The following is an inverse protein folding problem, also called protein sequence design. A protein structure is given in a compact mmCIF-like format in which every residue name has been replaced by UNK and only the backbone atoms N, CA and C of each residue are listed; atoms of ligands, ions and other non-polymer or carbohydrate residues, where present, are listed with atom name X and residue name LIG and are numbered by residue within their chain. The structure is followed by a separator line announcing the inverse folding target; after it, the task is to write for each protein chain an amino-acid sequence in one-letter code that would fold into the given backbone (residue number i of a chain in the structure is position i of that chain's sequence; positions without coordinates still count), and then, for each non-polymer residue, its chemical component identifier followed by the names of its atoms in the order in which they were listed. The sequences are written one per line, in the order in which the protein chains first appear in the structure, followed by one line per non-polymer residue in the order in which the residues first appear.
data_IF_776349253029
#
_entry.id   IF_776349253029
#
_cell.length_a   1.000
_cell.length_b   1.000
_cell.length_c   1.000
_cell.angle_alpha   90.00
_cell.angle_beta   90.00
_cell.angle_gamma   90.00
#
_symmetry.space_group_name_H-M   'P 1'
#
loop_
_entity.id
_entity.type
_entity.pdbx_description
1 polymer ?
#
# COMPACT_ATOMS: atom_id res chain seq x y z
N UNK A 1 4.70 2.09 -5.71
CA UNK A 1 3.61 2.99 -6.70
C UNK A 1 3.74 2.50 -8.09
N UNK A 2 5.43 2.94 -8.45
CA UNK A 2 5.81 3.01 -9.92
C UNK A 2 5.31 1.49 -10.79
N UNK A 3 6.03 0.54 -10.04
CA UNK A 3 5.26 -0.67 -10.65
C UNK A 3 3.97 -0.58 -10.86
N UNK A 4 3.18 -0.63 -10.29
CA UNK A 4 1.41 -0.46 -10.33
C UNK A 4 1.25 0.74 -11.65
N UNK A 5 2.15 2.16 -11.87
CA UNK A 5 1.72 3.16 -13.11
C UNK A 5 2.56 2.03 -14.72
N UNK A 6 3.85 1.29 -14.31
CA UNK A 6 4.30 0.67 -15.60
C UNK A 6 2.98 -0.37 -16.30
N UNK A 7 2.24 -1.32 -14.86
CA UNK A 7 1.36 -2.14 -15.48
C UNK A 7 0.21 -1.46 -15.76
N UNK A 8 -0.41 -0.25 -15.30
CA UNK A 8 -1.66 0.63 -15.94
C UNK A 8 -1.24 0.98 -17.39
N UNK A 9 0.09 1.03 -17.87
CA UNK A 9 0.32 1.85 -19.19
C UNK A 9 0.55 0.40 -20.06
N UNK A 10 0.63 -0.73 -19.51
CA UNK A 10 0.57 -2.32 -20.41
C UNK A 10 -0.61 -2.99 -20.43
N UNK A 11 -1.46 -2.21 -19.26
CA UNK A 11 -3.08 -3.11 -18.78
C UNK A 11 -3.69 -2.03 -18.45
N UNK A 12 -4.43 -1.37 -19.43
CA UNK A 12 -5.47 -0.21 -19.30
C UNK A 12 -6.89 -0.71 -18.76
N UNK A 13 -6.99 -1.76 -18.56
CA UNK A 13 -8.26 -2.33 -17.64
C UNK A 13 -7.72 -2.61 -16.73
N UNK A 14 -6.84 -2.59 -16.04
CA UNK A 14 -6.09 -2.84 -14.56
C UNK A 14 -7.01 -1.46 -13.65
N UNK A 15 -7.83 -2.18 -12.53
CA UNK A 15 -8.09 -1.00 -11.48
C UNK A 15 -7.03 -0.80 -10.30
N UNK A 16 -6.45 0.31 -9.66
CA UNK A 16 -5.61 0.48 -9.20
C UNK A 16 -6.14 1.56 -8.35
N UNK A 17 -5.77 0.65 -6.72
CA UNK A 17 -6.98 1.81 -5.22
C UNK A 17 -5.85 1.83 -4.79
N UNK A 18 -5.64 2.86 -3.91
CA UNK A 18 -4.65 2.96 -3.02
C UNK A 18 -5.11 2.97 -1.68
N UNK A 19 -5.01 2.83 -0.74
CA UNK A 19 -4.88 2.50 0.76
C UNK A 19 -4.55 3.55 1.43
N UNK A 20 -4.71 4.71 2.56
CA UNK A 20 -3.47 6.48 2.85
C UNK A 20 -4.10 5.90 4.46
N UNK A 21 -2.91 5.91 5.13
CA UNK A 21 -3.52 5.73 6.89
C UNK A 21 -4.20 6.55 6.71
N UNK A 22 -4.54 7.94 7.06
CA UNK A 22 -5.17 9.04 7.74
C UNK A 22 -5.00 9.84 6.17
N UNK A 23 -6.51 11.06 6.33
CA UNK A 23 -6.93 12.39 5.12
C UNK A 23 -5.46 12.95 5.34
N UNK A 24 -5.01 13.37 6.14
CA UNK A 24 -3.65 14.45 6.06
C UNK A 24 -2.49 13.62 5.88
N UNK A 25 -1.89 12.38 5.53
CA UNK A 25 -0.90 11.76 5.79
C UNK A 25 -0.05 11.92 4.55
N UNK A 26 -0.03 12.57 3.90
CA UNK A 26 0.70 13.50 2.97
C UNK A 26 1.55 14.14 3.27
N UNK A 27 0.43 15.05 3.48
CA UNK A 27 1.14 16.37 4.85
C UNK A 27 2.19 16.74 5.34
N UNK A 28 2.30 15.26 6.06
CA UNK A 28 3.17 15.61 7.54
C UNK A 28 4.41 14.20 6.70
N UNK A 29 4.49 14.03 4.99
CA UNK A 29 5.71 13.75 4.34
C UNK A 29 6.63 14.86 4.76
N UNK A 30 7.84 14.61 3.75
CA UNK A 30 8.82 15.85 3.53
C UNK A 30 7.89 16.41 2.09
N UNK A 31 8.74 17.67 1.61
CA UNK A 31 7.97 18.42 0.81
C UNK A 31 7.93 17.45 -0.68
N UNK A 32 9.08 17.48 -0.91
CA UNK A 32 9.82 15.57 -2.03
C UNK A 32 8.76 14.67 -1.70
N UNK A 33 8.67 14.15 -0.55
CA UNK A 33 7.53 12.88 -0.96
C UNK A 33 6.41 13.07 -0.85
N UNK A 34 5.91 14.14 -0.28
CA UNK A 34 4.62 15.04 -0.84
C UNK A 34 4.20 14.74 -2.50
N UNK A 35 5.26 15.89 -2.90
CA UNK A 35 4.55 15.74 -4.37
C UNK A 35 4.96 14.85 -5.17
N UNK A 36 6.17 13.58 -4.96
CA UNK A 36 6.26 12.43 -5.28
C UNK A 36 4.95 11.65 -5.51
N UNK A 37 4.49 11.54 -4.08
CA UNK A 37 2.85 10.34 -4.15
C UNK A 37 1.86 11.56 -4.70
N UNK A 38 1.97 12.37 -4.58
CA UNK A 38 0.89 13.27 -5.29
C UNK A 38 0.25 13.28 -6.91
N UNK A 39 2.10 12.92 -7.32
CA UNK A 39 2.45 12.76 -8.90
C UNK A 39 2.01 11.27 -9.44
N UNK A 40 2.12 10.23 -8.31
CA UNK A 40 1.76 8.67 -8.47
C UNK A 40 0.19 8.57 -8.19
N UNK A 41 -0.72 9.33 -7.49
CA UNK A 41 -1.66 9.17 -7.32
C UNK A 41 -2.73 9.83 -8.61
N UNK A 42 -1.99 10.82 -9.13
CA UNK A 42 -2.53 11.81 -10.10
C UNK A 42 -2.47 10.91 -11.69
N UNK A 43 -1.21 10.40 -12.21
CA UNK A 43 -0.91 8.93 -13.17
C UNK A 43 -1.82 8.06 -13.08
N UNK A 44 -1.98 7.73 -11.37
CA UNK A 44 -2.94 6.15 -11.39
C UNK A 44 -4.30 6.60 -11.89
N UNK A 45 -5.08 7.45 -11.34
CA UNK A 45 -6.17 7.90 -12.28
C UNK A 45 -7.25 7.38 -10.99
N UNK A 46 -6.71 6.85 -9.77
CA UNK A 46 -6.69 5.77 -8.90
C UNK A 46 -7.75 6.52 -7.71
N UNK A 47 -9.14 5.74 -7.12
CA UNK A 47 -9.58 5.73 -6.46
C UNK A 47 -8.70 5.58 -5.13
N UNK A 48 -9.06 6.66 -3.88
CA UNK A 48 -8.24 6.37 -2.59
C UNK A 48 -8.91 6.65 -1.39
N UNK A 49 -8.52 5.86 -0.14
CA UNK A 49 -8.70 5.56 0.38
C UNK A 49 -8.38 5.71 1.91
N UNK A 50 -9.35 6.15 2.88
CA UNK A 50 -7.97 6.16 4.30
C UNK A 50 -8.27 4.95 5.18
N UNK A 51 -7.34 4.48 6.10
CA UNK A 51 -7.46 3.51 6.91
C UNK A 51 -8.34 3.96 8.07
N UNK A 52 -8.17 5.54 8.18
CA UNK A 52 -8.36 5.93 10.07
C UNK A 52 -8.54 7.56 9.46
N UNK A 53 -9.65 7.89 10.29
CA UNK A 53 -9.25 9.70 10.16
C UNK A 53 -7.79 10.29 11.05
N UNK A 54 -7.46 9.91 11.43
CA UNK A 54 -5.96 10.65 12.11
C UNK A 54 -5.30 9.70 12.73
N UNK A 55 -4.06 9.86 12.99
CA UNK A 55 -2.61 9.21 13.47
C UNK A 55 -3.53 8.47 15.00
N UNK A 56 -3.03 7.05 14.40
CA UNK A 56 -3.31 6.45 16.06
C UNK A 56 -1.70 5.65 15.97
N UNK A 57 -1.64 5.09 17.59
CA UNK A 57 -0.55 4.10 17.66
C UNK A 57 -0.35 2.93 16.73
N UNK A 58 -1.68 2.24 16.58
CA UNK A 58 -1.53 1.07 16.15
C UNK A 58 -1.95 1.11 14.26
N UNK A 59 -1.66 2.62 14.28
CA UNK A 59 -2.22 2.30 12.37
C UNK A 59 -2.03 1.64 11.59
N UNK A 60 -0.42 1.21 11.46
CA UNK A 60 -0.36 0.27 10.55
C UNK A 60 -0.81 -1.02 10.95
N UNK A 61 -1.43 -1.42 12.05
CA UNK A 61 -1.38 -2.57 12.32
C UNK A 61 -3.57 -2.83 11.36
N UNK A 62 -3.77 -1.43 11.92
CA UNK A 62 -5.97 -1.15 11.27
C UNK A 62 -5.16 -1.36 9.79
N UNK A 63 -4.67 -0.14 9.67
CA UNK A 63 -4.48 -0.74 7.72
C UNK A 63 -3.85 -1.89 7.18
N UNK A 64 -3.20 -2.67 7.91
CA UNK A 64 -2.78 -4.20 7.53
C UNK A 64 -3.62 -5.09 7.56
N UNK A 65 -4.44 -4.91 8.81
CA UNK A 65 -5.69 -5.75 8.41
C UNK A 65 -6.79 -5.19 7.87
N UNK A 66 -6.71 -3.96 7.31
CA UNK A 66 -8.26 -3.62 6.26
C UNK A 66 -7.72 -4.09 4.71
N UNK A 67 -6.74 -3.92 4.90
CA UNK A 67 -5.97 -4.50 3.45
C UNK A 67 -6.49 -6.27 3.24
N UNK A 68 -5.65 -6.83 4.12
CA UNK A 68 -6.16 -8.25 4.18
C UNK A 68 -7.88 -8.77 4.08
N UNK A 69 -8.44 -8.31 4.59
CA UNK A 69 -9.71 -8.35 4.49
C UNK A 69 -10.59 -7.76 3.29
N UNK A 70 -9.70 -6.92 2.80
CA UNK A 70 -10.09 -6.44 1.07
C UNK A 70 -9.56 -7.02 0.13
N UNK A 71 -8.70 -7.94 0.29
CA UNK A 71 -8.27 -8.55 -0.78
C UNK A 71 -7.81 -10.21 -1.02
N UNK A 72 -7.66 -10.58 -1.92
CA UNK A 72 -7.87 -11.96 -1.98
C UNK A 72 -6.39 -12.52 -1.75
N UNK A 73 -5.33 -12.13 -2.23
CA UNK A 73 -4.25 -11.69 -2.05
C UNK A 73 -2.74 -11.02 -1.37
N UNK A 74 -1.81 -11.73 -1.36
CA UNK A 74 -0.99 -10.26 -0.57
C UNK A 74 0.22 -10.66 -1.24
N UNK A 75 0.58 -9.94 -2.53
CA UNK A 75 2.14 -10.30 -3.18
C UNK A 75 2.98 -8.62 -2.34
N UNK A 76 4.00 -9.47 -1.73
CA UNK A 76 5.08 -8.71 -1.97
C UNK A 76 6.45 -8.63 -2.47
N UNK A 77 6.56 -7.56 -3.31
CA UNK A 77 7.96 -7.02 -4.04
C UNK A 77 8.85 -6.34 -3.46
N UNK A 78 10.54 -6.88 -3.44
CA UNK A 78 11.02 -6.52 -2.61
C UNK A 78 12.50 -7.05 -2.83
N UNK A 79 13.35 -6.37 -3.22
CA UNK A 79 14.78 -6.48 -3.67
C UNK A 79 15.76 -7.22 -2.52
N UNK A 80 15.55 -6.70 -1.02
CA UNK A 80 16.01 -6.79 0.01
C UNK A 80 15.48 -7.36 0.94
N UNK A 81 15.50 -7.18 2.45
CA UNK A 81 14.89 -7.93 3.51
C UNK A 81 14.26 -6.62 3.55
N UNK A 82 12.35 -7.54 4.41
CA UNK A 82 11.36 -6.46 4.43
C UNK A 82 11.90 -5.82 5.55
N UNK A 83 10.99 -3.99 5.31
CA UNK A 83 11.34 -3.28 6.78
C UNK A 83 10.46 -4.06 7.82
N UNK A 84 10.34 -3.36 8.72
CA UNK A 84 9.41 -3.71 10.05
C UNK A 84 7.66 -3.52 9.52
N UNK A 85 7.65 -2.73 9.08
CA UNK A 85 6.09 -2.83 8.32
C UNK A 85 5.60 -3.71 7.54
N UNK A 86 6.58 -4.00 6.99
CA UNK A 86 6.15 -5.19 6.08
C UNK A 86 6.42 -6.79 6.14
N UNK A 87 7.43 -6.47 7.52
CA UNK A 87 7.23 -7.57 7.93
C UNK A 87 6.57 -8.25 8.80
N UNK A 88 5.87 -7.41 9.44
CA UNK A 88 4.59 -7.21 10.70
C UNK A 88 3.42 -7.54 9.89
N UNK A 89 3.41 -6.74 8.41
CA UNK A 89 1.97 -7.40 7.53
C UNK A 89 2.10 -8.47 6.98
N UNK A 90 3.79 -9.18 6.45
CA UNK A 90 3.83 -10.73 6.38
C UNK A 90 3.44 -11.78 7.26
N UNK A 91 3.46 -11.57 9.04
CA UNK A 91 2.95 -12.10 9.91
C UNK A 91 1.86 -11.97 10.06
N UNK A 92 1.21 -10.53 9.85
CA UNK A 92 -0.54 -10.78 10.09
C UNK A 92 -0.97 -11.58 8.76
N UNK A 93 -0.49 -11.59 7.67
CA UNK A 93 -1.41 -12.46 6.65
C UNK A 93 -1.16 -14.18 6.96
N UNK A 94 0.36 -14.49 7.97
CA UNK A 94 0.74 -15.46 8.20
C UNK A 94 -1.05 -16.18 9.30
N UNK A 95 -0.91 -15.65 10.07
CA UNK A 95 -1.87 -16.01 10.81
C UNK A 95 -3.05 -15.63 10.77
N UNK A 96 -3.59 -14.74 9.61
CA UNK A 96 -5.05 -14.64 9.30
C UNK A 96 -4.78 -16.32 7.74
N UNK A 97 -4.02 -16.77 7.91
CA UNK A 97 -4.08 -18.00 6.79
C UNK A 97 -4.13 -17.54 5.38
N UNK A 98 -3.98 -16.06 5.40
CA UNK A 98 -3.84 -15.23 3.97
C UNK A 98 -2.45 -15.86 2.75
N UNK A 99 -2.94 -16.13 1.67
CA UNK A 99 -2.08 -16.30 0.45
C UNK A 99 -1.31 -15.91 0.46
N UNK A 100 0.17 -15.28 0.51
CA UNK A 100 1.16 -14.41 0.40
C UNK A 100 2.17 -14.95 -0.38
N UNK A 101 2.61 -14.32 -1.26
CA UNK A 101 3.31 -14.48 -2.97
C UNK A 101 4.47 -13.37 -2.65
N UNK A 102 5.84 -13.83 -3.10
CA UNK A 102 7.05 -13.43 -2.90
C UNK A 102 7.46 -13.03 -4.49
N UNK A 103 7.72 -11.62 -4.86
CA UNK A 103 8.98 -11.31 -6.25
C UNK A 103 10.00 -10.73 -5.76
N UNK A 104 10.81 -11.39 -5.87
CA UNK A 104 12.42 -10.71 -5.94
C UNK A 104 12.53 -10.25 -6.99
N UNK A 105 13.05 -9.05 -7.17
CA UNK A 105 13.57 -7.92 -7.78
C UNK A 105 14.94 -8.00 -8.40
#
# INVERSE_FOLDING_TARGET
MEIAIGLKKDYPDLSVNVLLPYYTWLEHQSAEECEKRKSYLAQLECKYYFCAQESYSDLLFICSSQLLDNCDNLIIIENQQPDQATADMITLAAILGFSTDFVFL
#
